data_IF_897931721252
#
_entry.id   IF_897931721252
#
_cell.length_a   1.000
_cell.length_b   1.000
_cell.length_c   1.000
_cell.angle_alpha   90.00
_cell.angle_beta   90.00
_cell.angle_gamma   90.00
#
_symmetry.space_group_name_H-M   'P 1'
#
loop_
_entity.id
_entity.type
_entity.pdbx_description
1 polymer ?
#
# COMPACT_ATOMS: atom_id res chain seq x y z
N UNK A 1 -6.65 4.91 -17.90
CA UNK A 1 -7.54 5.14 -16.93
C UNK A 1 -7.13 4.12 -15.68
N UNK A 2 -6.65 5.01 -14.61
CA UNK A 2 -5.95 4.20 -13.25
C UNK A 2 -7.18 2.86 -12.88
N UNK A 3 -7.27 2.46 -14.02
CA UNK A 3 -8.65 1.34 -12.77
C UNK A 3 -8.44 0.14 -12.29
N UNK A 4 -6.74 0.16 -11.76
CA UNK A 4 -6.68 -0.76 -11.06
C UNK A 4 -7.18 -1.09 -9.30
N UNK A 5 -7.80 -0.14 -8.76
CA UNK A 5 -8.04 -0.04 -7.38
C UNK A 5 -10.05 -0.56 -7.40
N UNK A 6 -10.26 -0.28 -8.31
CA UNK A 6 -11.54 -0.94 -8.95
C UNK A 6 -11.42 -2.33 -9.37
N UNK A 7 -10.48 -2.22 -9.81
CA UNK A 7 -10.18 -4.02 -10.28
C UNK A 7 -9.58 -5.04 -8.78
N UNK A 8 -8.99 -3.99 -7.98
CA UNK A 8 -8.33 -4.90 -7.20
C UNK A 8 -9.99 -5.37 -6.13
N UNK A 9 -11.11 -4.11 -6.02
CA UNK A 9 -11.66 -3.78 -5.39
C UNK A 9 -13.10 -5.21 -6.03
N UNK A 10 -13.32 -5.23 -7.03
CA UNK A 10 -14.02 -6.71 -8.35
C UNK A 10 -13.15 -7.69 -7.58
N UNK A 11 -11.67 -7.91 -7.43
CA UNK A 11 -11.23 -9.60 -7.48
C UNK A 11 -11.56 -9.72 -5.53
N UNK A 12 -11.73 -8.71 -5.19
CA UNK A 12 -11.80 -9.07 -3.49
C UNK A 12 -13.23 -8.94 -2.37
N UNK A 13 -14.20 -8.55 -3.67
CA UNK A 13 -15.14 -8.58 -3.23
C UNK A 13 -15.96 -9.78 -3.33
N UNK A 14 -15.18 -10.98 -4.56
CA UNK A 14 -15.57 -12.01 -4.20
C UNK A 14 -14.15 -13.08 -3.74
N UNK A 15 -13.64 -12.64 -2.42
CA UNK A 15 -12.68 -13.41 -1.82
C UNK A 15 -13.11 -14.07 -0.52
N UNK A 16 -12.80 -15.35 -1.25
CA UNK A 16 -13.14 -16.44 0.08
C UNK A 16 -12.68 -16.78 0.70
N UNK A 17 -13.22 -16.22 2.86
CA UNK A 17 -12.20 -16.49 3.66
C UNK A 17 -11.66 -17.87 3.47
N UNK A 18 -10.01 -17.81 3.78
CA UNK A 18 -9.64 -18.92 4.09
C UNK A 18 -8.10 -18.97 4.79
N UNK A 19 -7.90 -20.00 5.75
CA UNK A 19 -6.75 -19.84 5.90
C UNK A 19 -5.62 -21.47 5.86
N UNK A 20 -4.54 -21.55 5.05
CA UNK A 20 -3.84 -22.32 4.72
C UNK A 20 -3.14 -23.38 5.97
N UNK A 21 -3.46 -24.36 5.63
CA UNK A 21 -3.19 -25.75 6.79
C UNK A 21 -1.18 -24.86 6.96
N UNK A 22 -0.44 -24.51 6.20
CA UNK A 22 0.82 -24.17 6.52
C UNK A 22 1.01 -22.85 7.06
N UNK A 23 -0.15 -21.52 7.35
CA UNK A 23 0.18 -20.45 7.88
C UNK A 23 0.29 -20.32 9.37
N UNK A 24 0.61 -19.92 10.06
CA UNK A 24 1.45 -19.51 11.11
C UNK A 24 0.58 -18.15 11.49
N UNK A 25 -0.48 -18.19 12.10
CA UNK A 25 -1.46 -17.07 12.63
C UNK A 25 -1.45 -17.37 14.22
N UNK A 26 -0.42 -16.05 14.73
CA UNK A 26 -0.82 -16.28 16.57
C UNK A 26 -2.49 -15.79 16.61
N UNK A 27 -2.54 -16.35 17.45
CA UNK A 27 -4.01 -16.73 18.70
C UNK A 27 -4.70 -14.94 19.23
N UNK A 28 -3.39 -14.32 19.14
CA UNK A 28 -3.48 -13.08 19.78
C UNK A 28 -4.34 -11.74 18.64
N UNK A 29 -3.80 -12.48 17.16
CA UNK A 29 -4.47 -11.83 15.89
C UNK A 29 -5.62 -11.92 15.90
N UNK A 30 -6.44 -10.51 15.27
CA UNK A 30 -7.72 -10.52 14.80
C UNK A 30 -7.70 -10.48 13.63
N UNK A 31 -8.72 -11.33 13.07
CA UNK A 31 -9.24 -11.58 11.34
C UNK A 31 -10.27 -11.01 11.53
N UNK A 32 -11.33 -10.06 10.68
CA UNK A 32 -12.31 -9.83 10.76
C UNK A 32 -12.89 -10.17 9.08
N UNK A 33 -14.14 -10.27 8.66
CA UNK A 33 -14.74 -10.09 7.43
C UNK A 33 -14.13 -11.35 6.57
N UNK A 34 -13.62 -11.02 5.15
CA UNK A 34 -13.30 -12.03 4.54
C UNK A 34 -11.91 -11.71 4.89
N UNK A 35 -11.11 -12.41 5.29
CA UNK A 35 -9.43 -12.58 4.98
C UNK A 35 -9.17 -13.88 4.37
N UNK A 36 -8.28 -13.72 3.32
CA UNK A 36 -7.27 -15.13 3.20
C UNK A 36 -5.98 -14.86 3.41
N UNK A 37 -5.49 -15.86 3.81
CA UNK A 37 -4.11 -16.26 4.19
C UNK A 37 -3.49 -17.38 3.65
N UNK A 38 -2.64 -17.25 2.94
CA UNK A 38 -1.94 -18.29 2.08
C UNK A 38 -0.85 -18.61 2.59
N UNK A 39 -0.43 -19.99 1.91
CA UNK A 39 0.40 -20.91 2.39
C UNK A 39 1.75 -20.20 2.75
N UNK A 40 2.46 -20.52 3.79
CA UNK A 40 3.57 -19.78 5.01
C UNK A 40 3.65 -19.00 5.19
N UNK A 41 2.49 -18.07 5.00
CA UNK A 41 2.61 -16.78 5.66
C UNK A 41 2.58 -17.05 7.01
N UNK A 42 2.71 -15.87 7.65
CA UNK A 42 3.07 -15.44 9.18
C UNK A 42 2.47 -14.10 9.55
N UNK A 43 1.57 -14.12 10.85
CA UNK A 43 0.81 -12.74 11.37
C UNK A 43 0.98 -13.14 13.09
N UNK A 44 1.47 -12.00 13.29
CA UNK A 44 2.17 -11.93 14.80
C UNK A 44 0.97 -11.57 15.57
N UNK A 45 0.92 -11.52 16.43
CA UNK A 45 0.22 -11.02 17.78
C UNK A 45 0.17 -10.07 18.20
N UNK A 46 -1.14 -9.72 17.68
CA UNK A 46 -1.98 -8.61 17.94
C UNK A 46 -2.34 -7.30 16.65
N UNK A 47 -1.64 -8.42 15.13
CA UNK A 47 -2.07 -7.73 14.17
C UNK A 47 -3.79 -7.41 14.30
N UNK A 48 -3.95 -6.66 13.49
CA UNK A 48 -5.51 -6.37 12.87
C UNK A 48 -5.85 -6.20 11.66
N UNK A 49 -6.36 -7.49 10.95
CA UNK A 49 -6.52 -7.43 9.32
C UNK A 49 -8.30 -7.45 9.32
N UNK A 50 -8.94 -6.71 8.57
CA UNK A 50 -9.88 -5.92 8.69
C UNK A 50 -10.78 -6.56 7.05
N UNK A 51 -11.08 -7.19 6.68
CA UNK A 51 -11.76 -8.02 5.45
C UNK A 51 -12.41 -6.66 4.26
N UNK A 52 -12.20 -6.96 3.03
CA UNK A 52 -11.78 -8.08 2.59
C UNK A 52 -10.09 -7.86 2.02
N UNK A 53 -9.21 -8.61 2.61
CA UNK A 53 -7.88 -8.74 2.65
C UNK A 53 -7.15 -10.00 2.44
N UNK A 54 -6.17 -10.02 1.38
CA UNK A 54 -5.42 -11.14 0.47
C UNK A 54 -4.38 -10.74 1.49
N UNK A 55 -3.66 -12.07 2.13
CA UNK A 55 -2.31 -11.67 2.55
C UNK A 55 -1.43 -13.42 1.97
N UNK A 56 -0.85 -13.35 0.66
CA UNK A 56 -0.13 -14.31 -0.41
C UNK A 56 1.27 -14.59 0.52
N UNK A 57 1.20 -16.09 -0.08
CA UNK A 57 2.08 -16.91 0.41
C UNK A 57 3.73 -16.58 0.94
N UNK A 58 4.14 -16.78 1.83
CA UNK A 58 5.26 -16.22 2.84
C UNK A 58 5.46 -14.90 3.14
N UNK A 59 4.04 -14.28 3.35
CA UNK A 59 4.27 -12.79 3.60
C UNK A 59 4.22 -12.79 5.24
N UNK A 60 5.06 -12.13 5.70
CA UNK A 60 5.38 -11.86 7.17
C UNK A 60 4.35 -10.60 7.84
N UNK A 61 3.17 -10.53 8.70
CA UNK A 61 2.78 -9.34 9.25
C UNK A 61 3.39 -9.51 9.95
N UNK A 62 3.76 -8.34 11.04
CA UNK A 62 4.54 -8.07 12.22
C UNK A 62 3.36 -7.80 13.50
N UNK A 63 3.61 -7.65 14.85
CA UNK A 63 2.94 -7.72 15.97
C UNK A 63 2.04 -5.99 15.55
N UNK A 64 0.75 -6.20 16.01
CA UNK A 64 0.18 -4.85 15.90
C UNK A 64 0.02 -4.11 14.69
N UNK A 65 0.19 -4.52 13.80
CA UNK A 65 0.25 -3.89 12.04
C UNK A 65 -1.16 -4.02 12.12
N UNK A 66 -1.89 -3.13 11.28
CA UNK A 66 -3.22 -2.75 10.80
C UNK A 66 -3.36 -3.02 9.33
N UNK A 67 -4.12 -4.20 8.80
CA UNK A 67 -4.30 -4.08 7.45
C UNK A 67 -5.50 -3.92 7.13
N UNK A 68 -6.18 -3.22 6.44
CA UNK A 68 -7.81 -3.11 6.28
C UNK A 68 -8.35 -2.66 5.02
N UNK A 69 -9.45 -3.05 4.80
CA UNK A 69 -10.29 -2.42 3.48
C UNK A 69 -9.53 -2.87 2.05
N UNK A 70 -9.93 -3.73 1.84
CA UNK A 70 -9.73 -4.45 -0.10
C UNK A 70 -8.16 -3.94 -0.57
N UNK A 71 -7.13 -4.87 0.55
CA UNK A 71 -6.05 -5.13 0.48
C UNK A 71 -5.11 -6.17 0.25
N UNK A 72 -4.48 -6.05 -0.24
CA UNK A 72 -3.47 -7.56 -0.95
C UNK A 72 -1.66 -7.04 -0.56
N UNK A 73 -1.78 -8.37 0.29
CA UNK A 73 -0.07 -8.18 0.37
C UNK A 73 0.23 -9.38 0.19
N UNK A 74 1.25 -9.04 -1.53
CA UNK A 74 1.92 -9.95 -2.11
C UNK A 74 2.55 -11.02 -1.65
N UNK A 75 2.99 -12.24 -2.43
CA UNK A 75 4.20 -12.84 -1.79
C UNK A 75 5.56 -12.88 -1.02
N UNK A 76 6.18 -12.93 -0.24
CA UNK A 76 7.20 -12.85 0.56
C UNK A 76 7.28 -11.26 0.82
N UNK A 77 6.25 -9.97 0.81
CA UNK A 77 6.08 -8.84 1.80
C UNK A 77 6.45 -9.11 3.69
N UNK A 78 7.27 -8.28 3.71
CA UNK A 78 7.58 -8.43 5.35
C UNK A 78 6.76 -6.84 5.82
N UNK A 79 6.00 -6.46 6.36
CA UNK A 79 4.85 -5.81 7.14
C UNK A 79 5.71 -5.55 8.64
N UNK A 80 6.20 -4.33 9.13
CA UNK A 80 6.63 -4.67 10.38
C UNK A 80 5.08 -3.99 11.44
N UNK A 81 5.52 -4.45 12.51
CA UNK A 81 4.78 -4.25 13.71
C UNK A 81 3.99 -2.80 14.26
N UNK A 82 3.13 -2.68 13.82
CA UNK A 82 2.02 -1.45 14.02
C UNK A 82 2.36 -0.44 12.97
N UNK A 83 2.80 -0.87 11.57
CA UNK A 83 2.44 -0.50 10.28
C UNK A 83 0.68 -0.07 10.17
N UNK A 84 0.49 0.49 9.38
CA UNK A 84 -0.76 0.85 8.64
C UNK A 84 -1.05 0.54 7.26
N UNK A 85 -1.84 -0.39 6.34
CA UNK A 85 -2.07 -0.74 5.12
C UNK A 85 -3.36 -0.60 5.27
N UNK A 86 -4.03 0.39 3.60
CA UNK A 86 -5.20 0.02 3.65
C UNK A 86 -5.70 0.23 1.95
N UNK A 87 -6.61 -0.30 1.27
CA UNK A 87 -7.04 -0.10 -0.01
C UNK A 87 -5.46 0.21 -0.91
N UNK A 88 -4.60 -1.12 -0.57
CA UNK A 88 -3.49 -1.07 -1.35
C UNK A 88 -2.73 -2.27 -1.93
N UNK A 89 -2.29 -2.41 -2.81
CA UNK A 89 -1.51 -3.42 -3.55
C UNK A 89 0.06 -3.72 -3.28
N UNK A 90 0.30 -4.63 -2.65
CA UNK A 90 2.14 -4.78 -2.73
C UNK A 90 2.24 -5.99 -3.47
N UNK A 91 2.71 -5.78 -4.56
CA UNK A 91 2.94 -7.01 -5.39
C UNK A 91 4.20 -8.00 -5.09
N UNK A 92 5.15 -8.20 -4.15
CA UNK A 92 6.05 -8.93 -3.92
C UNK A 92 7.31 -8.75 -3.17
N UNK A 93 7.44 -9.16 -2.23
CA UNK A 93 9.33 -8.85 -1.66
C UNK A 93 8.66 -7.55 -1.03
N UNK A 94 8.04 -6.74 -0.66
CA UNK A 94 7.60 -5.48 -0.47
C UNK A 94 8.33 -5.45 1.07
N UNK A 95 9.49 -4.48 1.26
CA UNK A 95 9.62 -4.31 2.61
C UNK A 95 9.40 -3.11 3.10
N UNK A 96 8.58 -3.38 4.02
CA UNK A 96 8.31 -1.99 4.93
C UNK A 96 8.55 -2.88 6.82
N UNK A 97 9.82 -2.88 6.98
CA UNK A 97 10.16 -3.32 8.26
C UNK A 97 10.34 -2.38 9.55
N UNK A 98 9.86 -1.47 9.15
CA UNK A 98 9.47 -0.27 10.47
C UNK A 98 8.11 0.26 10.10
N UNK A 99 7.95 1.15 11.14
CA UNK A 99 5.99 1.64 11.34
C UNK A 99 5.83 2.82 10.14
N UNK A 100 5.13 2.54 9.04
CA UNK A 100 4.75 3.57 8.29
C UNK A 100 3.10 3.61 7.67
N UNK A 101 2.86 4.33 6.30
CA UNK A 101 1.36 4.45 6.55
C UNK A 101 1.53 3.95 5.09
N UNK A 102 0.10 3.03 4.71
CA UNK A 102 0.36 3.05 3.30
C UNK A 102 -1.17 2.73 2.54
N UNK A 103 -1.71 4.24 2.28
CA UNK A 103 -3.21 3.90 2.09
C UNK A 103 -3.00 4.36 0.39
N UNK A 104 -4.34 3.34 -0.46
CA UNK A 104 -4.74 4.42 -1.73
C UNK A 104 -4.12 3.71 -2.70
N UNK A 105 -2.85 2.82 -2.50
CA UNK A 105 -1.20 3.05 -3.09
C UNK A 105 -1.20 1.44 -4.15
N UNK A 106 -0.17 1.46 -4.73
CA UNK A 106 0.23 0.34 -5.34
C UNK A 106 1.90 0.47 -5.48
N UNK A 107 1.99 -0.45 -4.42
CA UNK A 107 3.44 -0.73 -4.92
C UNK A 107 3.89 -2.28 -5.42
N UNK A 108 5.27 -1.83 -6.21
CA UNK A 108 5.72 -3.17 -7.27
C UNK A 108 6.49 -3.88 -6.18
N UNK A 109 7.08 -4.98 -7.04
CA UNK A 109 8.44 -6.01 -6.56
C UNK A 109 9.72 -4.67 -5.67
N UNK A 110 9.95 -5.72 -4.70
CA UNK A 110 11.16 -5.56 -4.09
C UNK A 110 11.33 -3.90 -3.78
N UNK A 111 9.92 -2.99 -3.61
CA UNK A 111 9.80 -1.90 -3.11
C UNK A 111 10.00 -1.79 -1.89
N UNK A 112 11.31 -1.03 -1.22
CA UNK A 112 11.16 -0.68 0.45
C UNK A 112 11.20 0.35 0.82
N UNK A 113 9.93 0.18 1.45
CA UNK A 113 9.40 1.74 2.69
C UNK A 113 10.56 1.71 4.20
N UNK A 114 11.18 2.67 3.75
CA UNK A 114 11.27 3.84 5.37
C UNK A 114 10.44 4.02 6.79
N UNK A 115 11.32 3.67 7.26
CA UNK A 115 10.78 3.79 8.83
C UNK A 115 9.80 5.64 8.48
N UNK A 116 8.44 5.64 9.03
CA UNK A 116 8.25 6.59 8.76
C UNK A 116 7.93 7.38 7.76
N UNK A 117 7.50 6.29 6.23
CA UNK A 117 7.09 6.85 5.34
C UNK A 117 5.46 6.77 5.50
N UNK A 118 4.66 7.93 5.09
CA UNK A 118 3.21 7.84 4.22
C UNK A 118 3.12 8.15 3.28
N UNK A 119 2.19 7.42 2.50
CA UNK A 119 1.37 8.08 0.75
C UNK A 119 -0.14 8.52 1.52
N UNK A 120 -0.24 9.79 0.84
CA UNK A 120 -1.23 10.35 1.46
C UNK A 120 -2.29 10.23 0.02
N UNK A 121 -3.45 10.04 0.49
CA UNK A 121 -4.40 9.98 -0.14
C UNK A 121 -5.52 11.25 -0.37
N UNK A 122 -5.49 12.57 -0.08
CA UNK A 122 -6.11 13.52 -0.06
C UNK A 122 -5.50 14.59 0.01
N UNK A 123 -6.14 15.05 -1.32
CA UNK A 123 -5.47 16.58 -2.15
C UNK A 123 -5.83 17.58 -0.90
N UNK A 124 -5.06 17.84 -0.05
CA UNK A 124 -6.15 19.40 0.27
C UNK A 124 -5.30 20.69 -0.15
N UNK A 125 -6.74 21.19 -0.96
CA UNK A 125 -6.57 22.90 -1.75
C UNK A 125 -7.51 23.83 -0.67
N UNK A 126 -7.65 23.55 0.46
CA UNK A 126 -9.08 24.00 1.63
C UNK A 126 -9.32 23.26 2.33
N UNK A 127 -10.23 23.21 2.93
CA UNK A 127 -11.38 22.71 3.85
C UNK A 127 -11.47 20.96 3.83
N UNK A 128 -11.15 19.87 4.30
CA UNK A 128 -11.42 18.70 3.96
C UNK A 128 -12.63 18.30 4.86
N UNK A 129 -13.27 17.07 4.08
CA UNK A 129 -14.24 16.59 4.29
C UNK A 129 -14.49 15.15 4.38
N UNK A 130 -15.07 14.61 5.17
CA UNK A 130 -14.89 12.84 5.04
C UNK A 130 -16.45 11.97 5.56
N UNK A 131 -17.30 12.01 4.36
CA UNK A 131 -15.89 10.97 3.28
C UNK A 131 -15.65 12.33 2.18
N UNK A 132 -14.23 11.79 1.73
CA UNK A 132 -13.74 12.89 0.63
C UNK A 132 -14.39 13.20 -0.92
N UNK A 133 -14.94 14.52 -0.85
CA UNK A 133 -15.56 14.84 -2.02
C UNK A 133 -14.79 15.38 -3.21
N UNK A 134 -13.49 15.99 -3.54
CA UNK A 134 -12.94 16.51 -4.36
C UNK A 134 -12.12 14.92 -5.09
N UNK A 135 -12.31 15.01 -6.10
CA UNK A 135 -11.78 13.99 -7.62
C UNK A 135 -10.00 14.31 -7.55
N UNK A 136 -9.10 13.77 -7.08
CA UNK A 136 -7.94 13.33 -7.27
C UNK A 136 -7.56 13.08 -8.89
N UNK A 137 -6.53 13.94 -9.51
CA UNK A 137 -6.01 14.20 -10.38
C UNK A 137 -5.01 14.53 -10.63
N UNK A 138 -3.67 13.66 -11.59
CA UNK A 138 -2.90 14.14 -11.95
C UNK A 138 -2.23 14.81 -12.98
N UNK A 139 -1.21 15.23 -13.30
CA UNK A 139 -0.65 15.81 -14.61
C UNK A 139 0.26 15.02 -15.75
N UNK A 140 0.58 14.22 -16.29
CA UNK A 140 1.56 13.81 -17.06
C UNK A 140 1.26 14.07 -18.64
N UNK A 141 2.67 14.26 -19.12
CA UNK A 141 3.05 14.77 -20.18
C UNK A 141 1.89 15.74 -20.40
N UNK A 142 1.88 16.89 -19.52
CA UNK A 142 1.35 18.26 -19.68
C UNK A 142 0.00 18.08 -19.93
N UNK A 143 -0.58 17.25 -19.93
CA UNK A 143 -2.24 16.72 -19.91
C UNK A 143 -2.55 16.26 -18.44
N UNK A 144 -3.94 17.29 -17.85
CA UNK A 144 -4.69 16.76 -16.71
C UNK A 144 -5.65 15.65 -16.87
N UNK A 145 -5.15 14.49 -15.89
CA UNK A 145 -5.81 12.88 -15.95
C UNK A 145 -6.47 12.94 -14.78
N UNK A 146 -7.71 12.79 -14.87
CA UNK A 146 -8.54 12.61 -13.83
C UNK A 146 -8.62 10.77 -13.24
N UNK A 147 -8.57 10.56 -12.22
CA UNK A 147 -8.09 9.72 -11.40
C UNK A 147 -9.65 8.61 -11.69
N UNK A 148 -10.98 9.44 -11.38
CA UNK A 148 -12.41 9.23 -10.87
C UNK A 148 -12.29 8.35 -9.72
N UNK A 149 -11.68 9.05 -8.64
CA UNK A 149 -11.51 8.55 -6.96
C UNK A 149 -10.98 9.93 -6.72
N UNK A 150 -10.96 10.22 -5.21
CA UNK A 150 -11.57 11.03 -3.93
C UNK A 150 -10.81 10.49 -3.23
N UNK A 151 -10.08 9.74 -3.09
CA UNK A 151 -8.77 9.17 -2.75
C UNK A 151 -7.79 8.37 -3.25
N UNK A 152 -6.42 9.12 -3.64
CA UNK A 152 -5.31 8.35 -4.50
C UNK A 152 -4.11 8.64 -4.05
N UNK A 153 -3.30 7.53 -3.16
CA UNK A 153 -1.66 7.58 -2.64
C UNK A 153 -0.93 7.61 -3.88
N UNK A 154 -0.59 6.63 -3.99
CA UNK A 154 0.65 6.51 -5.07
C UNK A 154 0.80 5.13 -5.94
N UNK A 155 1.95 5.29 -6.68
CA UNK A 155 2.04 3.82 -8.08
C UNK A 155 3.50 4.00 -8.02
N UNK A 156 4.00 3.10 -7.14
CA UNK A 156 5.76 3.00 -6.97
C UNK A 156 5.87 1.69 -7.48
N UNK A 157 6.78 2.12 -9.05
CA UNK A 157 7.37 0.66 -9.74
C UNK A 157 8.49 -0.08 -9.14
N UNK A 158 8.73 -0.71 -9.64
CA UNK A 158 9.66 -1.93 -8.51
C UNK A 158 11.16 -1.62 -8.72
N UNK A 159 11.66 -2.52 -7.54
CA UNK A 159 13.35 -1.49 -7.35
C UNK A 159 13.27 -0.28 -6.60
N UNK A 160 12.18 0.74 -5.89
CA UNK A 160 12.10 2.04 -5.37
C UNK A 160 12.31 1.61 -4.29
N UNK A 161 13.29 2.59 -3.21
CA UNK A 161 13.54 3.00 -1.95
C UNK A 161 13.02 4.02 -1.51
N UNK A 162 12.00 3.80 -0.30
CA UNK A 162 11.44 5.54 0.06
C UNK A 162 12.41 5.24 1.00
N UNK A 163 13.04 6.85 1.15
CA UNK A 163 14.23 6.98 2.36
C UNK A 163 12.68 7.52 3.21
N UNK A 164 13.80 6.90 5.07
CA UNK A 164 12.95 7.44 6.01
C UNK A 164 12.24 8.50 6.10
N UNK A 165 11.12 8.55 6.45
CA UNK A 165 10.36 10.23 6.52
C UNK A 165 9.73 10.17 5.34
N UNK A 166 9.46 9.85 4.50
CA UNK A 166 9.47 9.90 3.12
C UNK A 166 7.70 10.59 3.19
N UNK A 167 7.14 11.67 2.48
CA UNK A 167 6.09 11.92 2.70
C UNK A 167 5.38 11.70 0.90
N UNK A 168 4.47 11.09 0.35
CA UNK A 168 4.14 11.06 -1.04
C UNK A 168 3.09 11.89 -0.99
N UNK A 169 2.76 12.85 -1.95
CA UNK A 169 1.80 13.62 -2.23
C UNK A 169 1.10 12.70 -3.26
N UNK A 170 -0.69 13.04 -2.93
CA UNK A 170 -1.92 12.27 -4.25
C UNK A 170 -1.32 11.87 -4.80
N UNK A 171 -1.59 11.25 -5.63
CA UNK A 171 -1.42 10.90 -7.22
C UNK A 171 0.04 10.87 -7.75
N UNK A 172 0.75 10.47 -7.04
CA UNK A 172 2.36 10.43 -6.86
C UNK A 172 2.82 8.99 -7.68
N UNK A 173 3.56 9.28 -9.25
CA UNK A 173 3.84 8.39 -9.78
C UNK A 173 5.44 8.04 -9.73
N UNK A 174 6.13 6.67 -9.00
CA UNK A 174 6.94 6.54 -9.29
C UNK A 174 7.96 5.28 -10.36
N UNK A 175 8.73 5.78 -11.13
CA UNK A 175 8.87 4.67 -12.15
C UNK A 175 9.66 3.38 -11.59
N UNK A 176 9.73 2.42 -12.04
CA UNK A 176 10.72 1.42 -11.51
C UNK A 176 11.99 2.19 -11.76
N UNK A 177 13.07 1.49 -10.42
CA UNK A 177 14.33 1.93 -10.62
C UNK A 177 14.73 3.18 -10.15
N UNK A 178 13.62 4.08 -9.68
CA UNK A 178 14.07 5.40 -9.47
C UNK A 178 14.82 5.74 -8.11
N UNK A 179 15.90 6.24 -7.85
CA UNK A 179 16.13 6.46 -6.63
C UNK A 179 16.15 7.87 -5.88
N UNK A 180 15.92 7.68 -4.70
CA UNK A 180 15.36 8.86 -3.96
C UNK A 180 16.32 8.86 -2.78
N UNK A 181 16.84 10.24 -2.81
CA UNK A 181 18.01 10.05 -1.47
C UNK A 181 17.12 10.84 -0.52
N UNK A 182 17.31 10.96 0.56
CA UNK A 182 16.53 11.17 1.88
C UNK A 182 16.24 12.83 2.14
N UNK A 183 14.57 12.90 1.70
CA UNK A 183 13.78 13.62 1.60
C UNK A 183 12.59 13.34 2.10
N UNK A 184 11.87 15.07 2.52
CA UNK A 184 10.73 14.66 3.51
C UNK A 184 9.43 14.89 2.42
N UNK A 185 9.56 15.04 1.09
CA UNK A 185 8.22 15.59 0.30
C UNK A 185 8.59 14.99 -1.16
N UNK A 186 7.95 14.11 -1.58
CA UNK A 186 7.60 13.48 -3.24
C UNK A 186 6.14 14.15 -3.82
N UNK A 187 6.12 14.37 -4.63
CA UNK A 187 4.96 14.33 -5.40
C UNK A 187 5.21 14.69 -6.93
N UNK A 188 4.57 14.11 -7.97
CA UNK A 188 4.07 14.26 -9.79
C UNK A 188 4.50 12.91 -9.83
N UNK A 189 5.59 13.02 -11.10
CA UNK A 189 5.53 12.25 -12.07
C UNK A 189 6.86 12.18 -12.17
N UNK A 190 7.79 10.88 -11.82
CA UNK A 190 8.84 10.23 -11.66
C UNK A 190 9.20 9.57 -13.31
N UNK A 191 9.85 9.61 -13.70
CA UNK A 191 9.94 8.64 -14.90
C UNK A 191 10.63 7.09 -14.34
N UNK A 192 10.64 6.43 -15.33
CA UNK A 192 11.52 4.97 -15.10
C UNK A 192 12.84 5.43 -14.96
N UNK A 193 13.86 5.07 -13.99
CA UNK A 193 15.30 5.79 -13.62
C UNK A 193 15.92 7.14 -13.00
N UNK A 194 14.34 7.60 -12.75
CA UNK A 194 14.94 9.04 -12.17
C UNK A 194 15.83 8.75 -11.18
N UNK A 195 16.45 10.26 -11.14
CA UNK A 195 17.46 10.07 -9.42
C UNK A 195 17.30 11.64 -9.30
N UNK A 196 16.05 11.64 -8.11
CA UNK A 196 16.42 12.74 -7.25
C UNK A 196 16.54 13.19 -5.60
N UNK A 197 17.26 14.13 -5.69
CA UNK A 197 17.94 14.82 -4.68
C UNK A 197 17.36 15.55 -3.55
#
# INVERSE_FOLDING_TARGET
MFDVKPAIAADLDHLTANIADTADVDPDARLTDSVRVEDGARIEAGAVIAGPVLICAGAVIGSGAVIRDHTVIGPGCRIAGGAEITRSLLAGGVLMVHQAFVGDSILGHGVNVGAFCTTTGMRVTGPVTEPATTEITLVLDDERITTGQTKFGAVIGDDVALPAGTVLSPATLIGPGTVIFPRNHVGGVLPRGTRIR
#
